data_IF_112385412964
#
_entry.id   IF_112385412964
#
_cell.length_a   1.000
_cell.length_b   1.000
_cell.length_c   1.000
_cell.angle_alpha   90.00
_cell.angle_beta   90.00
_cell.angle_gamma   90.00
#
_symmetry.space_group_name_H-M   'P 1'
#
loop_
_entity.id
_entity.type
_entity.pdbx_description
1 polymer ?
#
# COMPACT_ATOMS: atom_id res chain seq x y z
N UNK A 1 6.80 -1.09 -8.27
CA UNK A 1 5.15 -0.48 -8.31
C UNK A 1 5.64 -1.12 -10.25
N UNK A 2 3.89 -1.17 -10.63
CA UNK A 2 4.18 -1.81 -11.94
C UNK A 2 5.18 -1.02 -13.02
N UNK A 3 4.52 0.72 -12.52
CA UNK A 3 5.09 1.55 -13.62
C UNK A 3 6.59 1.74 -13.31
N UNK A 4 7.19 0.94 -12.61
CA UNK A 4 8.91 1.07 -12.13
C UNK A 4 9.41 -0.03 -13.29
N UNK A 5 9.10 -0.89 -13.58
CA UNK A 5 9.20 -1.99 -14.28
C UNK A 5 8.93 -1.68 -15.94
N UNK A 6 8.61 -0.71 -16.30
CA UNK A 6 8.77 -0.07 -17.63
C UNK A 6 9.49 0.53 -18.32
N UNK A 7 10.42 1.21 -17.48
CA UNK A 7 11.40 1.69 -17.56
C UNK A 7 12.77 1.33 -16.62
N UNK A 8 12.65 0.17 -16.39
CA UNK A 8 13.89 -0.78 -16.28
C UNK A 8 15.08 -0.40 -17.05
N UNK A 9 16.33 -0.54 -16.43
CA UNK A 9 17.18 -0.18 -17.19
C UNK A 9 18.07 -1.80 -17.60
N UNK A 10 17.57 -2.00 -19.16
CA UNK A 10 18.36 -3.03 -20.03
C UNK A 10 19.54 -2.56 -20.46
N UNK A 11 20.50 -1.57 -20.22
CA UNK A 11 21.67 -1.58 -20.66
C UNK A 11 22.72 -0.83 -19.18
N UNK A 12 23.86 -0.48 -19.23
CA UNK A 12 24.28 0.15 -17.99
C UNK A 12 24.56 1.84 -18.25
N UNK A 13 23.97 1.96 -19.58
CA UNK A 13 24.29 3.24 -20.31
C UNK A 13 22.93 4.11 -20.25
N UNK A 14 21.71 3.12 -20.31
CA UNK A 14 20.15 3.59 -20.11
C UNK A 14 20.04 4.88 -19.44
N UNK A 15 19.43 6.09 -20.38
CA UNK A 15 19.52 7.24 -18.92
C UNK A 15 17.63 6.89 -19.00
N UNK A 16 17.45 7.04 -17.43
CA UNK A 16 16.40 6.83 -16.20
C UNK A 16 16.15 7.92 -15.64
N UNK A 17 14.56 8.10 -15.99
CA UNK A 17 14.44 10.04 -15.20
C UNK A 17 13.51 9.49 -13.88
N UNK A 18 14.05 8.23 -13.06
CA UNK A 18 13.71 7.98 -11.99
C UNK A 18 14.54 7.04 -10.92
N UNK A 19 14.41 7.38 -10.22
CA UNK A 19 15.68 6.16 -8.99
C UNK A 19 14.95 4.59 -9.06
N UNK A 20 15.91 3.82 -9.10
CA UNK A 20 14.98 2.54 -8.59
C UNK A 20 15.58 2.50 -7.05
N UNK A 21 15.34 1.30 -6.62
CA UNK A 21 15.46 0.66 -5.23
C UNK A 21 17.49 1.05 -5.10
N UNK A 22 18.16 0.89 -5.90
CA UNK A 22 19.71 0.21 -5.87
C UNK A 22 20.43 1.69 -5.99
N UNK A 23 19.66 2.39 -6.44
CA UNK A 23 20.43 3.77 -6.57
C UNK A 23 20.42 4.82 -5.17
N UNK A 24 19.76 3.96 -4.15
CA UNK A 24 19.59 4.76 -2.97
C UNK A 24 20.30 3.42 -1.79
N UNK A 25 19.96 2.11 -2.18
CA UNK A 25 20.33 0.98 -1.31
C UNK A 25 21.15 0.05 -1.50
N UNK A 26 22.15 0.27 -2.76
CA UNK A 26 22.71 -0.64 -3.20
C UNK A 26 22.40 -1.50 -3.98
N UNK A 27 22.92 -3.14 -4.16
CA UNK A 27 22.27 -4.39 -4.86
C UNK A 27 22.12 -5.26 -3.70
N UNK A 28 23.69 -5.64 -2.70
CA UNK A 28 22.81 -6.05 -1.73
C UNK A 28 22.80 -6.06 -0.26
N UNK A 29 22.85 -4.64 0.00
CA UNK A 29 22.90 -4.07 1.00
C UNK A 29 21.25 -3.40 1.98
N UNK A 30 20.16 -3.93 0.74
CA UNK A 30 18.94 -3.43 1.55
C UNK A 30 18.45 -3.66 2.53
N UNK A 31 18.42 -2.68 4.05
CA UNK A 31 18.60 -3.13 4.93
C UNK A 31 16.78 -2.84 5.71
N UNK A 32 16.15 -3.37 6.45
CA UNK A 32 14.68 -3.26 6.58
C UNK A 32 15.06 -1.90 8.00
N UNK A 33 14.06 -1.27 7.63
CA UNK A 33 14.07 0.31 8.35
C UNK A 33 13.62 0.06 9.59
N UNK A 34 14.79 -0.11 10.71
CA UNK A 34 14.65 -0.37 12.30
C UNK A 34 15.50 0.28 12.95
N UNK A 35 14.70 1.28 13.62
CA UNK A 35 15.86 2.32 15.10
C UNK A 35 14.80 3.58 15.08
N UNK A 36 15.78 4.78 15.06
CA UNK A 36 15.42 6.17 15.08
C UNK A 36 14.79 6.42 13.98
N UNK A 37 13.46 6.97 13.53
CA UNK A 37 13.02 7.16 12.50
C UNK A 37 13.11 8.99 12.16
N UNK A 38 13.34 9.93 13.30
CA UNK A 38 14.80 11.14 13.06
C UNK A 38 15.72 10.94 12.38
N UNK A 39 16.58 10.07 12.76
CA UNK A 39 17.85 9.35 11.97
C UNK A 39 17.47 9.21 10.94
N UNK A 40 16.62 8.18 10.51
CA UNK A 40 16.19 7.46 9.48
C UNK A 40 16.20 8.81 8.26
N UNK A 41 15.32 9.93 8.57
CA UNK A 41 14.41 10.92 8.00
C UNK A 41 15.88 11.74 7.70
N UNK A 42 16.80 11.94 8.64
CA UNK A 42 17.99 12.60 8.57
C UNK A 42 19.00 12.04 7.16
N UNK A 43 19.20 10.96 7.04
CA UNK A 43 19.85 10.43 6.16
C UNK A 43 19.14 10.13 4.65
N UNK A 44 17.58 10.02 5.09
CA UNK A 44 17.54 10.39 3.74
C UNK A 44 17.35 11.30 3.07
N UNK A 45 17.47 12.18 3.43
CA UNK A 45 17.60 13.75 2.86
C UNK A 45 19.16 13.45 2.41
N UNK A 46 19.68 13.63 3.00
CA UNK A 46 21.23 13.28 2.37
C UNK A 46 21.33 12.50 1.01
N UNK A 47 20.86 11.06 0.90
CA UNK A 47 21.09 10.50 0.19
C UNK A 47 20.25 11.27 -1.12
N UNK A 48 19.19 11.94 -1.02
CA UNK A 48 18.70 12.33 -2.12
C UNK A 48 19.30 13.79 -2.45
N UNK A 49 20.14 13.86 -1.57
CA UNK A 49 21.22 15.57 -1.79
C UNK A 49 22.00 15.11 -2.78
N UNK A 50 21.98 13.68 -2.82
CA UNK A 50 23.45 13.12 -3.95
C UNK A 50 23.19 13.56 -5.61
N UNK A 51 21.70 13.59 -5.63
CA UNK A 51 21.51 14.11 -7.12
C UNK A 51 20.72 15.05 -6.99
N UNK A 52 19.91 15.55 -5.97
CA UNK A 52 19.25 16.77 -6.00
C UNK A 52 19.94 17.83 -4.34
N UNK A 53 20.61 18.58 -5.07
CA UNK A 53 21.12 19.43 -4.19
C UNK A 53 20.57 19.87 -3.09
N UNK A 54 19.36 20.68 -3.21
CA UNK A 54 19.09 21.81 -3.33
C UNK A 54 17.60 21.05 -2.13
N UNK A 55 17.27 19.91 -1.88
CA UNK A 55 16.36 19.09 -1.72
C UNK A 55 16.35 18.84 -0.19
N UNK A 56 15.59 19.23 0.40
CA UNK A 56 14.84 19.75 2.22
C UNK A 56 14.07 18.87 2.59
N UNK A 57 13.56 18.80 3.88
CA UNK A 57 13.12 17.71 4.34
C UNK A 57 11.85 17.46 4.48
N UNK A 58 10.96 18.65 3.27
CA UNK A 58 9.83 18.11 2.99
C UNK A 58 9.81 17.77 1.46
N UNK A 59 10.61 17.49 0.46
CA UNK A 59 11.12 16.49 -0.45
C UNK A 59 11.13 15.16 -0.20
N UNK A 60 12.11 15.00 0.89
CA UNK A 60 12.46 13.27 1.27
C UNK A 60 10.94 13.14 2.13
N UNK A 61 9.99 13.97 3.04
CA UNK A 61 8.74 13.83 3.58
C UNK A 61 7.57 13.36 2.73
N UNK A 62 7.90 13.34 0.71
CA UNK A 62 6.99 12.82 0.29
C UNK A 62 6.96 11.45 -0.37
N UNK A 63 8.08 10.78 0.32
CA UNK A 63 8.61 9.59 -0.05
C UNK A 63 8.38 9.03 1.38
N UNK A 64 7.03 8.22 2.13
CA UNK A 64 6.96 7.30 3.02
C UNK A 64 7.51 6.00 2.86
N UNK A 65 8.28 5.57 2.15
CA UNK A 65 8.03 4.33 2.80
C UNK A 65 9.50 4.21 3.34
N UNK A 66 10.43 4.91 4.16
CA UNK A 66 11.05 4.71 4.95
C UNK A 66 11.07 5.04 6.49
N UNK A 67 9.63 5.50 6.77
CA UNK A 67 9.40 5.83 8.09
C UNK A 67 7.90 5.47 8.51
N UNK A 68 7.06 5.89 9.67
CA UNK A 68 5.98 4.80 9.87
C UNK A 68 4.97 6.50 10.12
N UNK A 69 4.19 6.58 9.17
CA UNK A 69 2.78 7.57 9.91
C UNK A 69 2.42 7.60 10.82
N UNK A 70 2.95 8.39 11.74
CA UNK A 70 2.44 8.70 13.12
C UNK A 70 1.45 10.24 13.76
N UNK A 71 0.28 10.49 14.45
CA UNK A 71 -0.14 11.54 14.73
C UNK A 71 0.95 12.71 15.23
N UNK A 72 2.46 12.78 15.25
CA UNK A 72 2.80 13.58 15.65
C UNK A 72 3.63 13.83 14.73
N UNK A 73 3.78 13.00 13.73
CA UNK A 73 4.94 13.38 11.97
C UNK A 73 3.91 13.26 10.76
N UNK A 74 2.88 13.22 10.91
CA UNK A 74 1.89 12.75 10.02
C UNK A 74 0.36 12.57 9.98
N UNK A 75 0.16 13.68 10.39
CA UNK A 75 -1.42 13.05 11.47
C UNK A 75 -2.42 13.40 9.99
N UNK A 76 -2.49 13.78 8.95
CA UNK A 76 -3.59 14.10 8.17
C UNK A 76 -3.23 12.29 7.46
N UNK A 77 -1.71 11.56 6.92
CA UNK A 77 -1.76 10.53 6.12
C UNK A 77 -2.09 9.43 7.35
N UNK A 78 -1.66 9.08 8.82
CA UNK A 78 -2.15 8.25 9.86
C UNK A 78 -3.83 8.24 9.69
N UNK A 79 -4.54 9.89 9.45
CA UNK A 79 -5.88 9.61 9.36
C UNK A 79 -6.83 9.07 8.49
N UNK A 80 -6.33 9.38 7.21
CA UNK A 80 -6.68 8.48 5.89
C UNK A 80 -6.28 7.18 6.21
N UNK A 81 -5.15 6.87 6.38
CA UNK A 81 -5.02 5.16 6.75
C UNK A 81 -5.75 4.43 7.87
N UNK A 82 -6.16 5.64 9.01
CA UNK A 82 -7.33 4.97 9.90
C UNK A 82 -8.24 4.67 9.31
N UNK A 83 -8.99 5.55 8.57
CA UNK A 83 -10.23 5.36 7.89
C UNK A 83 -10.56 4.46 6.78
N UNK A 84 -9.48 4.22 5.95
CA UNK A 84 -9.31 3.09 5.30
C UNK A 84 -9.41 1.59 5.57
N UNK A 85 -8.56 1.54 6.87
CA UNK A 85 -8.57 0.55 7.76
C UNK A 85 -9.95 0.04 8.36
N UNK A 86 -10.85 0.83 8.46
CA UNK A 86 -12.14 0.79 8.99
C UNK A 86 -13.44 0.54 8.55
N UNK A 87 -12.74 1.63 6.60
CA UNK A 87 -13.60 0.93 6.08
C UNK A 87 -13.74 -0.29 5.00
N UNK A 88 -12.64 -0.26 4.65
CA UNK A 88 -12.31 -1.46 3.62
C UNK A 88 -13.09 -2.74 4.60
N UNK A 89 -12.71 -3.60 6.10
CA UNK A 89 -12.95 -4.22 6.28
C UNK A 89 -15.07 -4.08 6.49
N UNK A 90 -15.37 -3.08 6.51
CA UNK A 90 -16.74 -2.66 6.95
C UNK A 90 -17.32 -2.73 5.87
N UNK A 91 -16.75 -2.33 4.62
CA UNK A 91 -17.56 -2.71 3.07
C UNK A 91 -17.73 -4.40 2.72
N UNK A 92 -15.99 -4.78 2.75
CA UNK A 92 -16.73 -6.40 2.78
C UNK A 92 -17.25 -7.08 3.46
N UNK A 93 -17.69 -6.84 4.71
CA UNK A 93 -17.62 -7.61 5.59
C UNK A 93 -19.43 -7.54 5.03
N UNK A 94 -19.95 -5.83 5.02
CA UNK A 94 -21.39 -6.15 4.12
C UNK A 94 -21.97 -6.77 3.22
N UNK A 95 -20.75 -6.60 2.41
CA UNK A 95 -21.45 -8.00 1.09
C UNK A 95 -21.74 -8.84 1.09
N UNK A 96 -20.23 -9.51 2.10
CA UNK A 96 -20.44 -11.02 2.47
C UNK A 96 -21.58 -11.57 3.11
N UNK A 97 -21.77 -10.80 4.45
CA UNK A 97 -23.08 -10.48 4.54
C UNK A 97 -24.44 -10.90 3.80
N UNK A 98 -24.37 -9.93 2.91
CA UNK A 98 -25.50 -10.01 2.30
C UNK A 98 -25.55 -10.65 1.78
N UNK A 99 -24.32 -11.15 0.53
CA UNK A 99 -24.73 -12.40 -0.38
C UNK A 99 -24.78 -13.78 0.39
N UNK A 100 -24.39 -13.67 1.64
CA UNK A 100 -24.57 -15.19 2.35
C UNK A 100 -26.29 -15.38 2.61
N UNK A 101 -26.95 -13.92 3.08
CA UNK A 101 -28.33 -14.19 3.06
C UNK A 101 -29.16 -14.08 1.88
N UNK A 102 -28.64 -13.53 0.77
CA UNK A 102 -29.02 -13.81 -0.52
C UNK A 102 -29.07 -15.13 -0.57
N UNK A 103 -27.59 -16.05 -1.11
CA UNK A 103 -27.82 -17.13 -1.08
C UNK A 103 -28.73 -18.21 -0.21
N UNK A 104 -28.86 -17.98 1.02
CA UNK A 104 -29.22 -18.77 1.92
C UNK A 104 -30.32 -18.99 1.67
N UNK A 105 -31.13 -17.72 1.34
CA UNK A 105 -32.75 -17.03 0.81
C UNK A 105 -33.40 -18.21 -0.48
N UNK A 106 -32.49 -18.32 -1.72
CA UNK A 106 -32.12 -19.01 -2.58
C UNK A 106 -32.04 -20.47 -2.65
N UNK A 107 -31.41 -21.29 -1.76
CA UNK A 107 -31.39 -22.41 -1.55
C UNK A 107 -32.86 -22.62 -0.57
N UNK A 108 -33.24 -21.97 0.16
CA UNK A 108 -34.41 -22.50 1.04
C UNK A 108 -35.72 -22.36 -0.06
N UNK A 109 -35.62 -21.02 -0.79
CA UNK A 109 -36.52 -21.43 -2.22
C UNK A 109 -36.85 -22.93 -2.76
N UNK A 110 -35.85 -22.96 -3.50
CA UNK A 110 -35.50 -23.99 -4.77
C UNK A 110 -35.83 -25.54 -3.06
N UNK A 111 -35.34 -25.83 -1.87
CA UNK A 111 -35.72 -26.52 -1.21
C UNK A 111 -37.10 -26.86 -1.07
N UNK A 112 -37.68 -25.79 -0.62
CA UNK A 112 -39.40 -25.69 -0.85
C UNK A 112 -39.70 -26.21 -2.07
N UNK A 113 -39.63 -25.28 -2.86
CA UNK A 113 -40.29 -25.81 -4.14
C UNK A 113 -40.41 -27.47 -4.31
N UNK A 114 -39.15 -28.00 -4.48
CA UNK A 114 -38.73 -29.55 -4.68
C UNK A 114 -39.79 -30.47 -3.63
N UNK A 115 -39.87 -29.86 -2.47
CA UNK A 115 -40.86 -30.34 -1.45
C UNK A 115 -41.77 -30.60 -1.87
N UNK A 116 -42.51 -29.51 -2.52
CA UNK A 116 -43.92 -29.21 -2.88
C UNK A 116 -44.55 -30.59 -4.19
N UNK A 117 -43.28 -30.50 -5.09
CA UNK A 117 -43.46 -30.96 -6.56
C UNK A 117 -43.19 -32.68 -6.25
N UNK A 118 -42.73 -32.88 -4.92
CA UNK A 118 -42.59 -34.39 -4.81
C UNK A 118 -43.85 -35.01 -3.70
N UNK A 119 -44.93 -33.96 -3.39
CA UNK A 119 -46.01 -34.08 -2.88
C UNK A 119 -46.56 -34.34 -3.45
N UNK A 120 -46.92 -33.50 -4.69
CA UNK A 120 -48.10 -34.18 -5.94
C UNK A 120 -47.98 -34.91 -6.75
#
# INVERSE_FOLDING_TARGET
>A
GTTVMLFDKTTPDQATNKAVCTDCHGVHDIQTAHGDQSVMKTNLVKTCQECHPDATTNFADSWLGHYTPVWSTAPLVTAVTLFYRILIPAVIGFFIIYIAIDLQRRIHDRRAGKSKEAEA
#
